data_IF_642599376132
#
_entry.id   IF_642599376132
#
_cell.length_a   1.000
_cell.length_b   1.000
_cell.length_c   1.000
_cell.angle_alpha   90.00
_cell.angle_beta   90.00
_cell.angle_gamma   90.00
#
_symmetry.space_group_name_H-M   'P 1'
#
loop_
_entity.id
_entity.type
_entity.pdbx_description
1 polymer ?
#
# COMPACT_ATOMS: atom_id res chain seq x y z
N UNK A 1 -21.52 6.84 19.15
CA UNK A 1 -21.10 5.34 18.71
C UNK A 1 -21.37 5.71 17.20
N UNK A 2 -22.76 5.90 17.19
CA UNK A 2 -23.28 6.47 15.25
C UNK A 2 -22.23 6.83 14.23
N UNK A 3 -22.15 7.86 15.32
CA UNK A 3 -20.43 8.75 14.12
C UNK A 3 -19.34 8.16 13.80
N UNK A 4 -18.94 7.33 15.19
CA UNK A 4 -17.25 6.39 14.73
C UNK A 4 -17.47 5.52 13.67
N UNK A 5 -18.65 4.64 13.74
CA UNK A 5 -18.79 3.55 13.10
C UNK A 5 -19.32 4.13 11.47
N UNK A 6 -20.07 4.96 11.44
CA UNK A 6 -19.67 5.88 10.24
C UNK A 6 -18.22 6.37 9.59
N UNK A 7 -17.38 6.92 10.58
CA UNK A 7 -16.28 7.67 10.18
C UNK A 7 -15.62 6.66 9.92
N UNK A 8 -15.81 5.03 10.16
CA UNK A 8 -14.54 4.42 9.99
C UNK A 8 -15.16 3.42 8.57
N UNK A 9 -16.54 3.16 8.07
CA UNK A 9 -17.22 2.90 7.03
C UNK A 9 -16.53 3.94 5.92
N UNK A 10 -16.93 5.29 5.94
CA UNK A 10 -16.68 6.45 4.93
C UNK A 10 -15.34 6.24 4.84
N UNK A 11 -14.05 5.82 5.72
CA UNK A 11 -12.42 5.09 5.57
C UNK A 11 -12.45 4.18 4.89
N UNK A 12 -13.50 2.80 5.12
CA UNK A 12 -12.70 2.21 4.36
C UNK A 12 -13.27 2.46 3.00
N UNK A 13 -14.06 2.80 2.72
CA UNK A 13 -14.94 3.52 1.39
C UNK A 13 -13.75 4.66 0.23
N UNK A 14 -13.44 5.21 0.75
CA UNK A 14 -12.40 6.03 0.81
C UNK A 14 -11.09 5.40 0.23
N UNK A 15 -10.45 4.27 1.23
CA UNK A 15 -9.29 3.94 0.76
C UNK A 15 -9.47 2.59 -0.14
N UNK A 16 -10.54 2.68 -0.44
CA UNK A 16 -10.98 1.11 -1.32
C UNK A 16 -10.82 0.11 -0.99
N UNK A 17 -11.06 -0.32 0.55
CA UNK A 17 -10.78 -1.60 0.97
C UNK A 17 -10.72 -2.75 0.22
N UNK A 18 -11.91 -2.90 -0.61
CA UNK A 18 -11.80 -4.39 -1.34
C UNK A 18 -10.62 -4.38 -2.96
N UNK A 19 -10.31 -3.17 -2.91
CA UNK A 19 -9.03 -3.29 -3.98
C UNK A 19 -7.67 -3.96 -2.87
N UNK A 20 -8.07 -4.47 -1.88
CA UNK A 20 -7.21 -4.91 -0.96
C UNK A 20 -6.61 -6.37 -1.79
N UNK A 21 -7.77 -7.02 -2.09
CA UNK A 21 -8.07 -8.19 -2.56
C UNK A 21 -7.00 -8.53 -3.93
N UNK A 22 -7.05 -7.21 -5.02
CA UNK A 22 -5.94 -7.00 -6.31
C UNK A 22 -4.60 -6.90 -6.27
N UNK A 23 -4.30 -6.65 -4.73
CA UNK A 23 -2.77 -7.09 -4.68
C UNK A 23 -2.15 -8.20 -3.82
N UNK A 24 -3.58 -8.82 -3.08
CA UNK A 24 -2.65 -9.97 -2.38
C UNK A 24 -2.01 -11.05 -2.93
N UNK A 25 -2.96 -11.21 -4.41
CA UNK A 25 -2.25 -11.98 -5.54
C UNK A 25 -0.72 -11.93 -5.86
N UNK A 26 -0.36 -11.13 -5.93
CA UNK A 26 1.44 -10.70 -5.98
C UNK A 26 1.66 -11.16 -4.55
N UNK A 27 1.10 -10.90 -3.52
CA UNK A 27 2.24 -11.27 -2.42
C UNK A 27 2.18 -12.93 -2.32
N UNK A 28 0.83 -13.47 -2.26
CA UNK A 28 1.16 -15.06 -2.41
C UNK A 28 1.55 -15.76 -3.46
N UNK A 29 1.50 -14.85 -4.67
CA UNK A 29 2.45 -15.80 -5.36
C UNK A 29 3.94 -15.83 -4.98
N UNK A 30 4.78 -14.93 -4.11
CA UNK A 30 5.93 -14.59 -3.61
C UNK A 30 5.58 -15.53 -2.77
N UNK A 31 4.81 -15.72 -1.37
CA UNK A 31 4.75 -16.58 -0.51
C UNK A 31 4.89 -18.40 -1.31
N UNK A 32 4.18 -18.58 -1.84
CA UNK A 32 3.82 -19.91 -2.81
C UNK A 32 5.25 -20.10 -3.48
N UNK A 33 6.08 -19.15 -3.98
CA UNK A 33 7.27 -20.03 -4.79
C UNK A 33 7.99 -20.04 -3.63
N UNK A 34 7.95 -19.22 -2.08
CA UNK A 34 8.60 -19.51 -1.48
C UNK A 34 8.74 -20.70 -0.16
N UNK A 35 7.56 -20.98 -0.54
CA UNK A 35 7.22 -22.42 0.31
C UNK A 35 7.43 -23.61 -0.25
N UNK A 36 7.59 -23.19 -1.91
CA UNK A 36 7.94 -24.77 -2.59
C UNK A 36 6.16 -25.42 -2.25
N UNK A 37 4.96 -24.87 -2.20
CA UNK A 37 4.05 -25.34 -2.41
C UNK A 37 3.07 -24.46 -1.10
N UNK A 38 1.88 -24.87 -0.41
CA UNK A 38 1.46 -24.04 0.37
C UNK A 38 2.12 -23.82 1.76
N UNK A 39 1.88 -22.27 1.93
CA UNK A 39 2.41 -21.38 3.33
C UNK A 39 1.69 -22.01 4.37
N UNK A 40 1.82 -22.21 5.36
CA UNK A 40 1.46 -22.26 6.38
C UNK A 40 0.29 -21.14 6.95
N UNK A 41 -0.91 -22.15 7.14
CA UNK A 41 -1.85 -20.86 7.76
C UNK A 41 -1.55 -19.71 8.92
N UNK A 42 -0.78 -19.64 9.34
CA UNK A 42 -0.18 -18.68 10.06
C UNK A 42 0.19 -17.58 9.25
N UNK A 43 1.14 -17.85 8.29
CA UNK A 43 1.98 -17.21 7.60
C UNK A 43 0.85 -16.43 6.37
N UNK A 44 0.04 -17.67 6.26
CA UNK A 44 -1.24 -16.80 5.45
C UNK A 44 -1.54 -15.62 5.85
N UNK A 45 -2.53 -15.80 6.77
CA UNK A 45 -3.06 -15.03 8.00
C UNK A 45 -2.31 -13.43 8.35
N UNK A 46 -0.77 -13.35 8.63
CA UNK A 46 0.22 -12.48 8.92
C UNK A 46 0.50 -11.52 8.03
N UNK A 47 0.89 -12.61 6.96
CA UNK A 47 0.70 -11.65 5.54
C UNK A 47 -0.38 -11.47 4.95
N UNK A 48 -1.65 -11.27 5.04
CA UNK A 48 -2.68 -10.70 4.95
C UNK A 48 -2.64 -9.73 5.67
N UNK A 49 -2.98 -9.91 6.80
CA UNK A 49 -2.64 -8.83 7.83
C UNK A 49 -1.59 -7.46 7.60
N UNK A 50 -0.35 -7.93 7.16
CA UNK A 50 0.44 -7.39 7.16
C UNK A 50 0.53 -6.28 5.53
N UNK A 51 -0.57 -7.19 4.36
CA UNK A 51 -0.71 -6.39 3.23
C UNK A 51 -1.71 -5.41 3.52
N UNK A 52 -2.91 -6.03 4.16
CA UNK A 52 -4.08 -4.69 4.53
C UNK A 52 -3.84 -3.49 5.34
N UNK A 53 -3.00 -4.00 6.40
CA UNK A 53 -2.13 -2.60 6.96
C UNK A 53 -1.13 -1.64 6.46
N UNK A 54 -0.57 -2.23 5.36
CA UNK A 54 0.42 -1.35 4.90
C UNK A 54 -0.21 -0.84 3.42
N UNK A 55 -1.28 -1.26 3.31
CA UNK A 55 -2.43 -0.64 2.06
C UNK A 55 -3.21 0.36 2.38
N UNK A 56 -3.63 0.10 3.61
CA UNK A 56 -4.52 0.40 4.44
C UNK A 56 -3.80 2.20 5.02
N UNK A 57 -2.66 1.95 5.18
CA UNK A 57 -1.39 3.24 5.86
C UNK A 57 -1.29 4.02 4.74
N UNK A 58 -0.71 3.89 3.21
CA UNK A 58 -0.55 4.18 2.15
C UNK A 58 -1.83 4.77 1.28
N UNK A 59 -2.52 4.42 1.39
CA UNK A 59 -3.75 5.06 0.91
C UNK A 59 -4.57 6.23 1.92
N UNK A 60 -4.08 5.78 2.97
CA UNK A 60 -5.27 6.70 3.99
C UNK A 60 -4.22 7.96 4.22
N UNK A 61 -2.67 7.94 4.15
CA UNK A 61 -1.95 8.85 4.03
C UNK A 61 -1.79 9.49 2.95
N UNK A 62 -1.83 9.03 1.91
CA UNK A 62 -2.30 9.44 0.21
C UNK A 62 -3.19 10.45 0.26
N UNK A 63 -4.46 10.26 0.70
CA UNK A 63 -5.59 10.99 0.86
C UNK A 63 -5.28 12.17 2.14
N UNK A 64 -4.46 12.26 3.04
CA UNK A 64 -4.14 13.11 4.05
C UNK A 64 -3.05 13.98 3.28
N UNK A 65 -2.19 13.43 3.01
CA UNK A 65 -1.15 14.33 2.00
C UNK A 65 -1.57 14.80 0.76
N UNK A 66 -2.75 14.51 -0.20
CA UNK A 66 -2.97 15.23 -0.99
C UNK A 66 -4.38 15.98 -0.96
N UNK A 67 -4.71 16.31 0.22
CA UNK A 67 -6.12 17.11 0.67
C UNK A 67 -6.28 18.84 0.21
N UNK A 68 -4.86 19.39 0.17
CA UNK A 68 -4.94 20.74 -0.05
C UNK A 68 -5.05 20.84 -1.99
N UNK A 69 -4.40 19.57 -2.49
CA UNK A 69 -4.65 19.34 -3.82
C UNK A 69 -5.90 19.33 -4.47
N UNK A 70 -6.41 18.16 -3.64
CA UNK A 70 -7.80 17.36 -3.83
C UNK A 70 -8.67 18.76 -3.76
N UNK A 71 -8.10 19.25 -2.89
CA UNK A 71 -9.44 20.47 -2.74
C UNK A 71 -9.82 21.71 -3.62
N UNK A 72 -8.60 21.60 -4.60
CA UNK A 72 -8.57 22.56 -5.54
C UNK A 72 -8.57 21.79 -7.01
N UNK A 73 -8.69 21.08 -7.15
CA UNK A 73 -9.67 20.30 -8.25
C UNK A 73 -11.29 19.61 -8.11
N UNK A 74 -11.48 19.90 -9.20
CA UNK A 74 -12.84 20.18 -9.50
C UNK A 74 -13.54 18.73 -9.54
N UNK A 75 -12.57 17.83 -9.87
CA UNK A 75 -13.19 16.14 -9.50
C UNK A 75 -12.84 15.44 -8.59
N UNK A 76 -11.77 16.24 -7.70
CA UNK A 76 -11.65 15.67 -6.21
C UNK A 76 -12.11 16.18 -4.71
N UNK A 77 -12.50 17.58 -5.32
CA UNK A 77 -12.81 18.43 -4.16
C UNK A 77 -14.14 17.74 -3.34
N UNK A 78 -14.86 16.53 -3.71
CA UNK A 78 -15.95 15.82 -2.58
C UNK A 78 -15.35 14.77 -2.37
N UNK A 79 -14.05 14.53 -2.06
CA UNK A 79 -13.72 13.63 -1.54
C UNK A 79 -13.97 13.48 -0.10
N UNK A 80 -13.92 12.21 0.90
CA UNK A 80 -14.09 12.75 2.03
C UNK A 80 -13.28 13.84 3.18
N UNK A 81 -12.01 14.35 3.04
CA UNK A 81 -11.16 14.99 3.47
C UNK A 81 -11.79 16.18 3.28
N UNK A 82 -11.50 16.72 1.98
CA UNK A 82 -11.74 18.53 1.31
C UNK A 82 -13.58 18.55 1.38
N UNK A 83 -14.10 17.44 1.66
CA UNK A 83 -15.20 17.81 1.83
C UNK A 83 -15.92 18.23 3.42
N UNK A 84 -14.76 17.83 4.03
CA UNK A 84 -14.70 18.23 5.61
C UNK A 84 -16.04 16.77 6.75
N UNK A 85 -16.55 15.92 5.66
CA UNK A 85 -17.09 14.62 6.15
C UNK A 85 -16.07 13.85 6.74
N UNK A 86 -14.68 14.03 6.75
CA UNK A 86 -13.84 13.45 7.51
C UNK A 86 -12.43 13.89 8.59
N UNK A 87 -12.76 14.20 9.64
CA UNK A 87 -11.03 14.91 10.42
C UNK A 87 -9.91 14.12 9.70
N UNK A 88 -8.64 15.28 9.52
CA UNK A 88 -7.45 14.96 9.33
C UNK A 88 -7.06 13.81 10.18
N UNK A 89 -7.45 14.54 11.75
CA UNK A 89 -6.91 13.74 12.83
C UNK A 89 -7.36 12.35 13.15
N UNK A 90 -8.88 11.95 12.48
CA UNK A 90 -9.68 10.87 12.48
C UNK A 90 -8.90 9.87 12.05
N UNK A 91 -8.49 10.40 10.32
CA UNK A 91 -7.50 9.78 9.09
C UNK A 91 -6.32 9.49 9.98
N UNK A 92 -5.36 10.38 10.01
CA UNK A 92 -4.39 10.17 11.03
C UNK A 92 -4.20 9.13 11.89
N UNK A 93 -5.26 9.23 13.24
CA UNK A 93 -5.25 7.83 13.74
C UNK A 93 -4.96 7.07 13.09
N UNK A 94 -6.64 6.29 12.45
CA UNK A 94 -6.50 5.20 11.40
C UNK A 94 -5.14 4.94 10.96
N UNK A 95 -4.50 5.57 10.03
CA UNK A 95 -3.11 5.66 9.32
C UNK A 95 -2.22 4.45 9.98
N UNK A 96 -1.85 5.49 11.29
CA UNK A 96 -1.29 4.92 12.72
C UNK A 96 -1.46 3.84 13.25
N UNK A 97 -2.75 3.51 13.21
CA UNK A 97 -3.34 1.79 13.89
C UNK A 97 -3.07 1.17 12.45
N UNK A 98 -3.26 1.18 11.19
CA UNK A 98 -2.68 0.60 10.08
C UNK A 98 -1.51 0.66 9.92
N UNK A 99 -0.47 0.91 10.58
CA UNK A 99 0.70 1.32 10.33
C UNK A 99 1.48 -0.13 11.53
N UNK A 100 0.67 0.51 12.55
CA UNK A 100 0.99 -0.43 13.82
C UNK A 100 0.51 -2.11 13.54
N UNK A 101 -0.45 -2.23 12.74
CA UNK A 101 -0.90 -3.75 12.47
C UNK A 101 0.51 -4.64 11.54
N UNK A 102 0.35 -3.45 10.68
CA UNK A 102 1.75 -3.69 9.47
C UNK A 102 3.15 -3.73 10.59
N UNK A 103 3.39 -3.14 11.48
CA UNK A 103 4.34 -3.55 12.00
C UNK A 103 3.95 -4.89 13.06
N UNK A 104 3.16 -5.15 13.49
CA UNK A 104 3.05 -6.11 14.01
C UNK A 104 2.39 -7.68 13.59
N UNK A 105 2.62 -7.19 12.11
CA UNK A 105 2.09 -8.41 11.53
C UNK A 105 3.55 -8.97 10.98
N UNK A 106 4.72 -8.10 11.34
CA UNK A 106 5.89 -8.21 11.01
C UNK A 106 6.47 -9.27 11.91
N UNK A 107 6.32 -8.77 13.44
CA UNK A 107 6.71 -9.22 14.31
C UNK A 107 6.64 -10.49 14.42
N UNK A 108 5.17 -11.04 13.43
CA UNK A 108 4.64 -12.29 13.77
C UNK A 108 4.97 -13.52 13.21
N UNK A 109 5.89 -12.64 11.74
CA UNK A 109 6.21 -13.58 10.57
C UNK A 109 7.85 -13.95 11.07
N UNK A 110 8.75 -12.94 10.64
CA UNK A 110 10.22 -13.36 11.20
C UNK A 110 10.74 -12.11 11.43
N UNK A 111 12.21 -12.41 12.21
CA UNK A 111 13.28 -11.27 12.17
C UNK A 111 13.42 -10.62 10.94
N UNK A 112 13.72 -11.29 9.82
CA UNK A 112 14.30 -9.99 8.77
C UNK A 112 12.78 -9.22 8.14
N UNK A 113 11.74 -9.92 8.29
CA UNK A 113 10.48 -9.20 8.13
C UNK A 113 10.19 -8.06 8.90
N UNK A 114 10.78 -7.61 9.98
CA UNK A 114 10.51 -7.07 11.08
C UNK A 114 11.89 -6.06 10.93
N UNK A 115 13.24 -6.35 10.37
CA UNK A 115 13.88 -5.27 10.12
C UNK A 115 13.75 -4.84 8.90
N UNK A 116 12.94 -5.13 7.56
CA UNK A 116 12.81 -4.68 6.54
C UNK A 116 11.54 -3.84 6.27
N UNK A 117 10.65 -3.92 7.63
CA UNK A 117 8.70 -4.07 7.60
C UNK A 117 9.27 -1.87 7.92
N UNK A 118 10.21 -1.23 8.39
CA UNK A 118 10.13 0.16 8.48
C UNK A 118 10.40 0.79 7.21
N UNK A 119 10.91 0.17 6.38
CA UNK A 119 11.81 0.34 4.86
C UNK A 119 10.27 0.53 3.79
N UNK A 120 9.99 -0.64 4.11
CA UNK A 120 8.32 -0.86 3.40
C UNK A 120 7.57 -0.25 3.51
N UNK A 121 7.33 0.55 4.75
CA UNK A 121 6.51 0.81 5.18
C UNK A 121 6.99 2.65 4.80
N UNK A 122 7.96 3.29 4.93
CA UNK A 122 8.58 3.99 4.50
C UNK A 122 8.29 4.89 3.06
N UNK A 123 8.61 3.36 2.07
CA UNK A 123 8.15 3.78 1.02
C UNK A 123 6.84 3.96 0.53
N UNK A 124 5.69 3.28 1.08
CA UNK A 124 4.61 3.49 0.75
C UNK A 124 3.83 4.58 1.45
N UNK A 125 4.84 5.31 2.06
CA UNK A 125 4.35 6.50 2.88
C UNK A 125 5.33 8.12 1.96
N UNK A 126 6.44 7.50 1.42
CA UNK A 126 7.13 8.44 0.94
C UNK A 126 6.24 9.23 -0.98
N UNK A 127 6.05 7.78 -1.05
CA UNK A 127 5.41 7.73 -2.62
C UNK A 127 4.74 8.54 -2.39
N UNK A 128 3.92 9.27 -1.86
CA UNK A 128 2.93 10.28 -1.60
C UNK A 128 3.10 11.26 -2.05
N UNK A 129 4.50 11.80 -2.13
CA UNK A 129 5.03 13.26 -1.87
C UNK A 129 5.62 13.04 -3.22
N UNK A 130 6.27 12.12 -3.87
CA UNK A 130 6.87 12.02 -5.12
C UNK A 130 6.74 12.38 -6.38
N UNK A 131 4.95 12.36 -6.25
CA UNK A 131 4.33 13.08 -7.34
C UNK A 131 4.61 14.22 -7.71
N UNK A 132 5.10 15.31 -6.68
CA UNK A 132 5.49 16.43 -6.46
C UNK A 132 6.58 17.05 -7.23
N UNK A 133 7.35 16.27 -7.29
CA UNK A 133 9.18 16.17 -7.37
C UNK A 133 9.60 15.43 -8.40
N UNK A 134 9.22 14.63 -9.21
CA UNK A 134 9.47 13.83 -9.93
C UNK A 134 8.42 13.01 -11.05
N UNK A 135 8.79 13.15 -12.39
CA UNK A 135 7.93 12.28 -12.93
C UNK A 135 8.30 10.86 -13.28
N UNK A 136 9.19 10.34 -12.36
CA UNK A 136 9.12 9.08 -12.61
C UNK A 136 8.40 7.88 -10.66
N UNK A 137 7.27 9.06 -10.63
CA UNK A 137 6.40 8.93 -9.70
C UNK A 137 5.61 7.46 -9.66
N UNK A 138 5.42 7.14 -11.02
CA UNK A 138 5.14 5.90 -11.64
C UNK A 138 5.65 4.49 -11.35
N UNK A 139 7.15 4.77 -11.01
CA UNK A 139 7.90 4.10 -10.90
C UNK A 139 8.33 3.65 -9.60
N UNK A 140 8.15 4.62 -8.76
CA UNK A 140 7.96 4.36 -7.25
C UNK A 140 6.79 3.95 -7.17
N UNK A 141 5.33 4.45 -7.08
CA UNK A 141 3.85 3.57 -7.53
C UNK A 141 3.97 2.05 -7.27
N UNK A 142 4.94 1.96 -9.03
CA UNK A 142 5.65 0.43 -9.03
C UNK A 142 6.48 -0.17 -8.12
N UNK A 143 7.42 0.51 -7.65
CA UNK A 143 8.12 0.00 -6.38
C UNK A 143 7.60 -0.37 -4.74
N UNK A 144 6.44 0.31 -4.39
CA UNK A 144 5.35 0.40 -4.03
C UNK A 144 4.69 -1.04 -3.80
N UNK A 145 4.37 -1.75 -4.48
CA UNK A 145 3.78 -2.57 -4.73
C UNK A 145 4.59 -3.90 -5.20
N UNK A 146 6.29 -4.16 -5.67
CA UNK A 146 6.86 -4.79 -6.02
C UNK A 146 7.57 -5.26 -4.63
N UNK A 147 7.09 -4.18 -3.32
CA UNK A 147 7.91 -4.82 -2.19
C UNK A 147 6.89 -6.23 -1.84
N UNK A 148 5.60 -6.25 -2.31
CA UNK A 148 4.77 -7.39 -2.01
C UNK A 148 5.39 -8.83 -2.32
N UNK A 149 5.75 -9.21 -3.25
CA UNK A 149 6.27 -10.65 -3.40
C UNK A 149 7.44 -11.06 -2.87
N UNK A 150 8.07 -9.79 -2.71
CA UNK A 150 9.42 -10.12 -2.25
C UNK A 150 9.21 -9.94 -0.44
N UNK A 151 8.77 -9.28 -0.24
CA UNK A 151 8.44 -9.16 1.59
C UNK A 151 7.39 -10.54 1.63
N UNK A 152 6.71 -10.99 0.82
CA UNK A 152 6.08 -12.36 1.09
C UNK A 152 7.09 -13.82 0.63
N UNK A 153 8.06 -13.39 0.48
CA UNK A 153 9.10 -14.59 -0.03
C UNK A 153 9.71 -14.53 1.57
N UNK A 154 10.57 -13.63 1.86
CA UNK A 154 11.04 -13.15 3.23
C UNK A 154 10.06 -13.40 4.48
N UNK A 155 8.98 -13.49 4.69
CA UNK A 155 7.95 -13.85 5.33
C UNK A 155 7.94 -15.22 5.77
N UNK A 156 8.03 -15.87 4.20
CA UNK A 156 8.02 -17.58 4.29
C UNK A 156 9.52 -17.76 4.99
N UNK A 157 10.54 -17.29 4.50
CA UNK A 157 11.65 -18.05 4.47
C UNK A 157 12.86 -17.39 5.45
N UNK A 158 12.53 -16.09 5.53
CA UNK A 158 13.44 -15.58 6.78
C UNK A 158 14.47 -14.58 5.52
N UNK A 159 14.99 -15.80 4.69
CA UNK A 159 16.17 -15.05 3.99
C UNK A 159 15.82 -14.78 2.24
N UNK A 160 16.36 -14.10 2.05
CA UNK A 160 16.45 -14.26 0.30
C UNK A 160 17.47 -14.85 -0.17
N UNK A 161 17.05 -16.02 -1.14
CA UNK A 161 18.84 -17.34 -1.03
C UNK A 161 18.36 -17.55 -2.61
N UNK A 162 17.18 -16.39 -3.43
CA UNK A 162 16.80 -16.95 -4.55
C UNK A 162 17.01 -15.68 -5.63
N UNK A 163 17.10 -15.59 -6.62
CA UNK A 163 16.59 -14.07 -7.16
C UNK A 163 15.44 -14.07 -7.69
N UNK A 164 14.84 -15.60 -7.75
CA UNK A 164 13.18 -15.38 -8.21
C UNK A 164 12.24 -14.68 -7.69
N UNK A 165 12.57 -14.16 -6.19
CA UNK A 165 11.59 -12.87 -5.59
C UNK A 165 11.93 -11.66 -6.13
N UNK A 166 13.32 -11.23 -6.33
CA UNK A 166 13.58 -10.13 -7.15
C UNK A 166 12.96 -9.69 -8.49
N UNK A 167 13.12 -10.58 -9.32
CA UNK A 167 12.90 -10.96 -10.24
C UNK A 167 11.44 -10.48 -11.18
N UNK A 168 10.13 -11.36 -9.68
CA UNK A 168 8.94 -11.33 -9.50
C UNK A 168 8.64 -9.93 -9.63
N UNK A 169 9.08 -9.38 -8.46
CA UNK A 169 9.43 -8.08 -7.61
C UNK A 169 9.43 -6.63 -8.97
N UNK A 170 10.41 -7.05 -9.59
CA UNK A 170 10.91 -6.21 -11.14
C UNK A 170 9.56 -6.33 -12.11
N UNK A 171 9.57 -7.18 -12.55
CA UNK A 171 7.96 -7.46 -13.43
C UNK A 171 6.73 -6.56 -12.65
N UNK A 172 6.70 -7.04 -11.51
CA UNK A 172 5.48 -6.30 -10.96
C UNK A 172 5.60 -4.64 -10.71
N UNK A 173 6.60 -4.37 -10.67
CA UNK A 173 7.33 -3.12 -10.63
C UNK A 173 7.18 -2.28 -12.00
N UNK A 174 7.67 -2.57 -12.41
CA UNK A 174 7.73 -2.30 -14.34
C UNK A 174 5.92 -2.71 -14.81
N UNK A 175 5.38 -3.60 -14.70
CA UNK A 175 4.16 -3.78 -15.24
C UNK A 175 3.25 -2.96 -14.44
N UNK A 176 3.20 -2.60 -12.73
CA UNK A 176 2.69 -1.35 -12.51
C UNK A 176 2.71 -0.12 -12.78
N UNK A 177 3.89 0.47 -13.14
CA UNK A 177 4.26 1.52 -13.57
C UNK A 177 4.29 1.69 -15.20
N UNK A 178 3.96 0.40 -16.12
CA UNK A 178 3.49 1.09 -17.15
C UNK A 178 1.89 1.47 -17.33
N UNK A 179 1.19 0.53 -16.51
CA UNK A 179 -0.71 0.63 -16.85
C UNK A 179 -0.55 2.16 -15.99
N UNK A 180 0.31 2.80 -14.97
CA UNK A 180 0.31 3.64 -14.74
C UNK A 180 0.06 4.86 -14.84
N UNK A 181 1.61 5.10 -16.22
CA UNK A 181 1.46 6.29 -17.32
C UNK A 181 0.64 5.81 -17.99
N UNK A 182 0.10 5.25 -18.76
CA UNK A 182 -1.59 4.94 -19.68
C UNK A 182 -2.30 5.59 -18.71
N UNK A 183 -2.77 5.75 -17.51
CA UNK A 183 -3.37 6.04 -16.56
C UNK A 183 -3.61 8.01 -16.93
N UNK A 184 -2.49 8.37 -16.22
CA UNK A 184 -1.56 9.92 -16.07
C UNK A 184 -2.23 10.28 -17.71
N UNK A 185 -1.61 9.79 -18.85
CA UNK A 185 -2.17 10.37 -19.87
C UNK A 185 -3.06 10.67 -19.90
N UNK A 186 -4.28 10.61 -19.48
CA UNK A 186 -5.84 10.80 -19.27
C UNK A 186 -6.37 12.19 -18.80
N UNK A 187 -5.42 12.48 -17.88
CA UNK A 187 -5.28 14.12 -16.85
C UNK A 187 -4.23 14.78 -17.18
N UNK A 188 -3.71 14.25 -18.33
CA UNK A 188 -2.10 15.26 -19.13
C UNK A 188 -2.76 17.21 -19.40
N UNK A 189 -4.21 17.21 -19.41
CA UNK A 189 -4.66 18.67 -19.46
C UNK A 189 -4.75 19.59 -18.24
N UNK A 190 -4.57 18.77 -17.11
CA UNK A 190 -4.82 18.95 -15.39
C UNK A 190 -3.55 19.05 -15.14
N UNK A 191 -2.72 18.30 -15.40
CA UNK A 191 -1.10 18.18 -14.75
C UNK A 191 0.12 18.62 -15.55
N UNK A 192 -0.61 19.89 -16.33
CA UNK A 192 0.73 21.01 -16.83
C UNK A 192 0.94 21.65 -15.85
#
# INVERSE_FOLDING_TARGET
MATIARNVRTTLEMIKIEHTLFALPFAFLGALLAARGLPSVRQIVWITLAMVGARSTAMAFNRIADKDYDARNPRTKMRAIPAGILSVGFVMAFTMISAGLFLFAATMLNRLTLILSPIALASVVLYSYTKRWTMLSHLVLGWCLAIAPTGAWIAVRGVIDSPVPLLLSLVVMLWTAGFDVLYACQDRDFDR
#
